data_IF_486568685541
#
_entry.id   IF_486568685541
#
_cell.length_a   1.000
_cell.length_b   1.000
_cell.length_c   1.000
_cell.angle_alpha   90.00
_cell.angle_beta   90.00
_cell.angle_gamma   90.00
#
_symmetry.space_group_name_H-M   'P 1'
#
loop_
_entity.id
_entity.type
_entity.pdbx_description
1 polymer ?
#
# COMPACT_ATOMS: atom_id res chain seq x y z
N UNK A 1 -19.20 -2.66 -28.03
CA UNK A 1 -19.11 -3.25 -27.13
C UNK A 1 -18.07 -3.28 -25.94
N UNK A 2 -18.14 -2.19 -24.81
CA UNK A 2 -17.10 -2.42 -24.06
C UNK A 2 -17.26 -3.83 -23.46
N UNK A 3 -15.71 -4.36 -23.11
CA UNK A 3 -14.88 -5.16 -22.69
C UNK A 3 -15.99 -5.38 -21.50
N UNK A 4 -16.33 -7.53 -21.09
CA UNK A 4 -16.89 -7.35 -19.90
C UNK A 4 -15.99 -6.85 -18.65
N UNK A 5 -16.84 -6.06 -17.67
CA UNK A 5 -16.03 -6.01 -16.67
C UNK A 5 -16.02 -6.78 -16.09
N UNK A 6 -14.92 -7.58 -15.15
CA UNK A 6 -14.38 -8.40 -14.97
C UNK A 6 -15.57 -8.61 -13.55
N UNK A 7 -16.35 -9.47 -13.82
CA UNK A 7 -17.46 -9.74 -12.85
C UNK A 7 -16.76 -10.79 -11.76
N UNK A 8 -15.97 -10.95 -11.75
CA UNK A 8 -14.75 -11.78 -10.13
C UNK A 8 -15.72 -11.87 -9.41
N UNK A 9 -15.98 -12.20 -8.04
CA UNK A 9 -16.69 -11.73 -7.00
C UNK A 9 -15.82 -11.45 -6.21
N UNK A 10 -16.31 -10.25 -5.57
CA UNK A 10 -15.26 -9.14 -4.44
C UNK A 10 -14.59 -10.36 -3.69
N UNK A 11 -14.92 -11.47 -3.27
CA UNK A 11 -14.62 -12.33 -2.41
C UNK A 11 -13.08 -12.79 -3.00
N UNK A 12 -13.46 -13.10 -4.24
CA UNK A 12 -12.03 -13.68 -4.73
C UNK A 12 -11.17 -12.96 -5.54
N UNK A 13 -11.24 -11.39 -5.34
CA UNK A 13 -10.34 -10.24 -5.26
C UNK A 13 -9.53 -10.12 -4.24
N UNK A 14 -10.24 -10.42 -2.89
CA UNK A 14 -10.03 -9.98 -1.56
C UNK A 14 -8.45 -11.03 -0.86
N UNK A 15 -7.15 -11.17 -0.89
CA UNK A 15 -6.65 -11.81 -0.22
C UNK A 15 -6.38 -11.39 1.45
N UNK A 16 -6.37 -10.44 2.17
CA UNK A 16 -6.35 -10.01 3.43
C UNK A 16 -7.69 -8.96 3.40
N UNK A 17 -8.27 -8.96 4.40
CA UNK A 17 -9.52 -7.62 5.08
C UNK A 17 -8.93 -7.69 6.26
N UNK A 18 -9.57 -6.08 6.56
CA UNK A 18 -8.79 -5.48 7.82
C UNK A 18 -9.84 -6.32 8.74
N UNK A 19 -9.29 -6.98 10.46
CA UNK A 19 -10.13 -7.57 11.24
C UNK A 19 -10.24 -6.36 12.18
N UNK A 20 -11.83 -6.15 12.86
CA UNK A 20 -12.19 -4.98 13.61
C UNK A 20 -11.57 -5.94 15.19
N UNK A 21 -11.71 -7.31 15.54
CA UNK A 21 -11.35 -8.00 16.63
C UNK A 21 -9.51 -7.04 17.14
N UNK A 22 -8.70 -7.16 15.93
CA UNK A 22 -7.28 -6.64 16.16
C UNK A 22 -7.31 -4.93 16.77
N UNK A 23 -6.38 -4.91 17.38
CA UNK A 23 -5.42 -4.07 17.93
C UNK A 23 -5.02 -2.84 16.64
N UNK A 24 -5.88 -1.84 16.31
CA UNK A 24 -5.20 -0.80 15.76
C UNK A 24 -3.88 -0.68 14.97
N UNK A 25 -3.74 -0.06 14.20
CA UNK A 25 -1.92 0.18 14.05
C UNK A 25 -1.99 1.58 14.79
N UNK A 26 -1.13 2.32 15.46
CA UNK A 26 -1.45 3.72 15.75
C UNK A 26 0.29 4.30 14.47
N UNK A 27 -0.35 5.42 14.26
CA UNK A 27 0.62 5.92 13.41
C UNK A 27 0.27 7.80 13.37
N UNK A 28 1.36 8.28 13.15
CA UNK A 28 1.59 9.55 13.83
C UNK A 28 0.72 10.12 12.90
N UNK A 29 -0.32 11.13 13.57
CA UNK A 29 -1.43 12.23 12.47
C UNK A 29 -1.10 12.70 11.51
N UNK A 30 0.14 13.30 11.37
CA UNK A 30 0.50 13.86 10.35
C UNK A 30 1.01 13.17 9.25
N UNK A 31 0.89 11.86 8.97
CA UNK A 31 1.47 10.70 8.04
C UNK A 31 0.30 10.30 7.59
N UNK A 32 -0.81 10.49 8.36
CA UNK A 32 -1.91 9.78 7.84
C UNK A 32 -3.10 10.54 7.31
N UNK A 33 -2.37 11.94 7.53
CA UNK A 33 -3.03 13.56 6.48
C UNK A 33 -1.99 13.22 5.56
N UNK A 34 -1.10 12.87 5.61
CA UNK A 34 -0.58 12.99 4.25
C UNK A 34 -0.40 11.90 3.11
N UNK A 35 -1.14 11.03 3.64
CA UNK A 35 -1.62 9.35 2.92
C UNK A 35 -2.65 9.99 2.10
N UNK A 36 -3.77 10.67 3.31
CA UNK A 36 -5.01 11.19 2.49
C UNK A 36 -4.82 12.18 1.65
N UNK A 37 -4.03 12.77 1.65
CA UNK A 37 -3.99 13.70 0.39
C UNK A 37 -3.19 13.59 -0.25
N UNK A 38 -2.41 12.31 -0.62
CA UNK A 38 -1.82 11.98 -1.60
C UNK A 38 -2.97 10.95 -2.67
N UNK A 39 -3.84 10.05 -1.62
CA UNK A 39 -4.63 9.60 -2.32
C UNK A 39 -5.60 10.69 -3.26
N UNK A 40 -5.97 11.63 -2.79
CA UNK A 40 -7.13 12.22 -3.11
C UNK A 40 -6.08 12.86 -4.85
N UNK A 41 -4.89 13.53 -4.74
CA UNK A 41 -4.17 13.82 -5.62
C UNK A 41 -4.07 13.03 -6.68
N UNK A 42 -3.83 12.11 -6.29
CA UNK A 42 -3.31 10.87 -7.48
C UNK A 42 -4.65 10.55 -8.15
N UNK A 43 -6.01 10.67 -7.32
CA UNK A 43 -7.45 10.36 -8.10
C UNK A 43 -7.44 10.69 -9.22
N UNK A 44 -8.35 9.96 -10.24
CA UNK A 44 -8.31 8.23 -10.39
C UNK A 44 -7.31 7.19 -10.51
N UNK A 45 -6.48 7.82 -10.53
CA UNK A 45 -5.43 6.69 -10.12
C UNK A 45 -4.65 6.06 -8.45
N UNK A 46 -4.32 5.22 -8.62
CA UNK A 46 -3.41 4.75 -7.29
C UNK A 46 -2.61 5.69 -6.93
N UNK A 47 -2.44 5.74 -5.63
CA UNK A 47 -1.06 6.74 -5.51
C UNK A 47 -0.18 5.25 -4.87
N UNK A 48 1.03 5.75 -4.70
CA UNK A 48 1.65 4.80 -3.84
C UNK A 48 3.07 5.60 -3.20
N UNK A 49 3.67 5.12 -2.53
CA UNK A 49 4.87 5.40 -1.84
C UNK A 49 5.27 4.77 -0.60
N UNK A 50 6.05 5.27 0.43
CA UNK A 50 7.51 4.43 1.48
C UNK A 50 6.58 5.41 2.97
N UNK A 51 6.96 4.45 3.63
CA UNK A 51 6.90 5.20 5.25
C UNK A 51 8.22 5.01 5.59
N UNK A 52 8.73 5.50 6.20
CA UNK A 52 9.80 5.77 6.32
C UNK A 52 10.12 6.19 8.05
N UNK A 53 11.38 5.81 8.69
CA UNK A 53 11.54 5.79 10.55
C UNK A 53 12.53 5.12 10.89
N UNK A 54 12.79 5.45 12.02
CA UNK A 54 13.58 4.27 12.89
C UNK A 54 13.45 2.54 12.68
N UNK A 55 14.45 1.94 12.95
CA UNK A 55 14.51 0.80 12.81
C UNK A 55 13.57 0.07 14.01
N UNK A 56 13.04 0.54 15.12
CA UNK A 56 12.51 0.55 15.76
C UNK A 56 11.86 1.57 16.44
N UNK A 57 10.19 1.60 16.06
CA UNK A 57 9.32 2.18 16.61
C UNK A 57 8.06 2.49 14.79
N UNK A 58 7.34 3.55 15.40
CA UNK A 58 6.73 4.05 13.96
C UNK A 58 7.13 4.86 13.14
N UNK A 59 6.85 4.88 11.93
CA UNK A 59 7.51 5.35 11.09
C UNK A 59 7.32 6.95 11.10
N UNK A 60 8.25 7.90 10.58
CA UNK A 60 8.21 9.51 11.27
C UNK A 60 8.25 9.90 9.58
N UNK A 61 8.15 9.79 8.57
CA UNK A 61 7.97 10.63 7.50
C UNK A 61 7.50 9.46 5.93
N UNK A 62 6.49 10.10 5.29
CA UNK A 62 6.44 9.58 4.00
C UNK A 62 7.54 9.99 2.80
N UNK A 63 7.19 9.24 2.28
CA UNK A 63 8.02 9.87 0.83
C UNK A 63 6.42 9.14 -0.41
N UNK A 64 6.41 9.86 -1.33
CA UNK A 64 5.90 9.68 -2.17
C UNK A 64 6.29 9.43 -3.29
N UNK A 65 5.67 8.62 -4.15
CA UNK A 65 6.67 8.05 -5.27
C UNK A 65 5.60 7.79 -6.39
N UNK A 66 6.20 7.87 -7.76
CA UNK A 66 5.19 7.68 -9.21
C UNK A 66 4.74 6.39 -9.07
N UNK A 67 3.81 6.37 -9.24
CA UNK A 67 2.92 5.17 -9.85
C UNK A 67 3.26 5.06 -11.39
N UNK A 68 4.28 4.17 -11.61
CA UNK A 68 4.39 3.60 -13.69
C UNK A 68 3.77 2.76 -13.97
N UNK A 69 2.40 2.35 -13.24
CA UNK A 69 1.96 1.07 -13.38
C UNK A 69 1.22 1.35 -15.12
N UNK A 70 0.74 2.28 -15.38
CA UNK A 70 0.02 2.64 -16.72
C UNK A 70 1.55 2.48 -17.78
N UNK A 71 2.67 2.93 -17.56
CA UNK A 71 3.53 2.74 -18.53
C UNK A 71 4.08 1.31 -18.53
N UNK A 72 4.03 0.64 -17.54
CA UNK A 72 3.65 -1.14 -17.81
C UNK A 72 3.18 -1.70 -18.71
N UNK A 73 1.95 -1.20 -18.83
CA UNK A 73 0.75 -1.91 -19.43
C UNK A 73 0.95 -1.51 -21.00
N UNK A 74 1.52 -0.19 -20.92
CA UNK A 74 1.65 0.72 -22.82
C UNK A 74 2.97 -0.40 -23.13
N UNK A 75 4.24 -1.17 -22.31
CA UNK A 75 4.99 -1.75 -22.77
C UNK A 75 4.71 -3.38 -22.60
N UNK A 76 3.70 -3.54 -22.30
CA UNK A 76 2.85 -5.34 -22.45
C UNK A 76 3.14 -5.98 -21.21
N UNK A 77 3.79 -5.00 -20.34
CA UNK A 77 4.03 -5.51 -18.91
C UNK A 77 3.38 -6.26 -17.79
N UNK A 78 2.26 -5.45 -18.34
CA UNK A 78 1.15 -5.71 -17.12
C UNK A 78 0.12 -5.24 -17.88
N UNK A 79 -1.46 -6.10 -17.59
CA UNK A 79 -2.74 -5.97 -18.15
C UNK A 79 -3.94 -4.78 -17.32
N UNK A 80 -3.07 -4.34 -16.02
CA UNK A 80 -3.34 -3.38 -15.35
C UNK A 80 -2.82 -2.32 -15.92
N UNK A 81 -3.99 -1.17 -15.26
CA UNK A 81 -3.29 0.37 -15.32
C UNK A 81 -2.86 0.77 -13.94
N UNK A 82 -2.80 1.89 -13.79
CA UNK A 82 -2.69 3.12 -12.57
C UNK A 82 -3.43 2.76 -12.11
N UNK A 83 -5.24 3.11 -11.83
CA UNK A 83 -6.51 3.49 -11.44
C UNK A 83 -6.67 1.55 -10.93
N UNK A 84 -6.00 0.32 -11.55
CA UNK A 84 -6.31 -0.58 -10.62
C UNK A 84 -4.91 -1.79 -10.04
N UNK A 85 -4.43 -0.89 -10.45
CA UNK A 85 -2.68 -1.81 -9.29
C UNK A 85 -1.98 -0.48 -9.54
N UNK A 86 -0.53 -0.31 -8.61
CA UNK A 86 0.66 0.78 -8.47
C UNK A 86 1.54 -0.45 -8.97
N UNK A 87 2.72 0.34 -9.20
CA UNK A 87 3.87 -0.04 -9.55
C UNK A 87 4.90 0.92 -8.96
N UNK A 88 5.39 1.43 -7.73
CA UNK A 88 6.89 2.22 -7.81
C UNK A 88 7.86 2.11 -8.75
N UNK A 89 8.22 3.54 -9.28
CA UNK A 89 9.21 3.36 -10.03
C UNK A 89 10.16 3.55 -9.22
N UNK A 90 11.14 1.95 -9.90
CA UNK A 90 11.94 1.75 -9.28
C UNK A 90 13.37 2.40 -8.89
N UNK A 91 13.60 3.45 -9.71
CA UNK A 91 14.69 4.52 -9.08
C UNK A 91 14.36 5.27 -8.41
N UNK A 92 13.03 5.49 -7.68
CA UNK A 92 12.52 6.15 -6.76
C UNK A 92 12.58 5.66 -5.33
N UNK A 93 12.24 4.10 -5.64
CA UNK A 93 12.28 3.01 -5.06
C UNK A 93 13.39 3.34 -3.98
N UNK A 94 14.81 2.73 -4.79
CA UNK A 94 16.21 2.56 -4.63
C UNK A 94 16.87 3.64 -4.07
N UNK A 95 16.60 5.49 -4.66
CA UNK A 95 17.43 6.06 -4.20
C UNK A 95 16.93 6.49 -2.47
N UNK A 96 15.30 6.11 -2.18
CA UNK A 96 14.74 6.40 -1.04
C UNK A 96 15.62 5.27 0.10
N UNK A 97 15.48 3.89 -0.15
CA UNK A 97 16.30 2.70 0.63
C UNK A 97 17.69 3.59 0.70
N UNK A 98 18.44 3.78 -0.12
CA UNK A 98 19.83 4.77 -0.09
C UNK A 98 19.32 5.44 0.96
N UNK A 99 18.80 6.56 1.09
CA UNK A 99 18.49 7.93 1.56
C UNK A 99 18.40 7.43 3.52
N UNK A 100 17.50 6.44 3.06
CA UNK A 100 16.72 5.84 4.65
C UNK A 100 17.85 5.47 5.21
N UNK A 101 19.14 4.14 4.53
CA UNK A 101 19.90 3.98 5.07
C UNK A 101 20.66 4.43 5.18
N UNK A 102 21.35 5.28 4.72
CA UNK A 102 22.61 6.85 4.95
C UNK A 102 22.03 7.45 6.17
N UNK A 103 20.71 7.79 6.53
CA UNK A 103 20.17 8.13 7.76
C UNK A 103 20.18 7.31 9.08
N UNK A 104 20.55 6.04 8.77
CA UNK A 104 20.12 5.24 10.03
C UNK A 104 18.87 5.02 10.19
N UNK A 105 17.87 5.52 9.07
CA UNK A 105 16.80 5.21 8.66
C UNK A 105 16.22 3.49 8.34
N UNK A 106 14.95 3.40 8.05
CA UNK A 106 14.57 2.04 7.65
C UNK A 106 13.23 2.01 6.65
N UNK A 107 12.66 1.59 6.34
CA UNK A 107 11.36 1.34 5.26
C UNK A 107 10.29 0.51 6.27
N UNK A 108 9.28 1.43 6.84
CA UNK A 108 8.54 0.57 7.85
C UNK A 108 7.11 0.14 7.40
N UNK A 109 6.67 0.80 6.32
CA UNK A 109 5.78 0.48 5.19
C UNK A 109 5.52 0.91 3.78
N UNK A 110 5.26 0.25 3.31
CA UNK A 110 4.43 0.71 1.64
C UNK A 110 2.81 0.70 1.67
N UNK A 111 2.89 1.88 0.87
CA UNK A 111 1.58 2.52 0.88
C UNK A 111 0.90 2.41 -0.50
N UNK A 112 -0.60 2.34 -1.04
CA UNK A 112 -0.88 2.37 -1.97
C UNK A 112 -2.47 2.62 -1.43
N UNK A 113 -3.30 3.34 -2.36
CA UNK A 113 -4.76 3.55 -2.70
C UNK A 113 -5.48 2.82 -3.71
N UNK A 114 -6.61 2.19 -2.97
CA UNK A 114 -7.70 1.76 -4.15
C UNK A 114 -8.70 3.18 -4.47
N UNK A 115 -8.71 3.19 -5.68
CA UNK A 115 -9.82 4.26 -6.84
C UNK A 115 -10.92 3.04 -5.91
N UNK A 116 -12.01 4.16 -5.89
CA UNK A 116 -13.55 3.58 -5.20
C UNK A 116 -13.51 1.71 -4.77
N UNK A 117 -12.87 1.50 -3.74
CA UNK A 117 -12.47 0.50 -3.70
C UNK A 117 -12.35 0.62 -2.05
N UNK A 118 -12.89 -0.82 -1.28
CA UNK A 118 -12.28 -0.42 0.24
C UNK A 118 -10.98 -0.69 0.52
N UNK A 119 -10.75 -0.53 1.74
CA UNK A 119 -9.04 -0.51 2.42
C UNK A 119 -9.23 -2.54 2.52
N UNK A 120 -8.96 -3.10 1.67
CA UNK A 120 -8.30 -4.36 1.87
C UNK A 120 -6.88 -4.49 1.08
N UNK A 121 -6.38 -5.66 1.06
CA UNK A 121 -5.52 -6.12 0.15
C UNK A 121 -5.37 -7.27 -0.88
N UNK A 122 -5.64 -6.97 -2.10
CA UNK A 122 -5.89 -7.61 -2.88
C UNK A 122 -4.84 -9.11 -2.90
N UNK A 123 -5.03 -9.92 -3.77
CA UNK A 123 -4.44 -11.09 -4.57
C UNK A 123 -3.19 -10.31 -5.55
N UNK A 124 -3.05 -9.20 -6.04
CA UNK A 124 -2.21 -8.19 -6.51
C UNK A 124 -1.08 -8.37 -6.00
N UNK A 125 -1.91 -7.29 -4.95
CA UNK A 125 -0.61 -6.69 -3.56
C UNK A 125 -0.03 -7.43 -3.27
N UNK A 126 -0.53 -8.88 -2.27
CA UNK A 126 -0.02 -10.08 -1.73
C UNK A 126 1.19 -10.25 -2.88
N UNK A 127 1.02 -10.53 -4.33
CA UNK A 127 1.92 -11.36 -5.11
C UNK A 127 3.12 -10.61 -5.54
N UNK A 128 2.43 -9.19 -5.25
CA UNK A 128 3.48 -8.17 -5.31
C UNK A 128 4.30 -7.92 -4.15
N UNK A 129 4.44 -8.10 -2.99
CA UNK A 129 4.62 -8.45 -1.58
C UNK A 129 5.72 -9.08 -1.39
N UNK A 130 5.50 -10.43 -2.10
CA UNK A 130 5.98 -11.75 -1.70
C UNK A 130 6.67 -12.14 -2.75
N UNK A 131 8.67 -12.83 -2.05
CA UNK A 131 8.97 -13.06 -2.76
C UNK A 131 8.66 -14.80 -3.06
N UNK A 132 9.73 -15.28 -4.36
CA UNK A 132 9.44 -16.82 -4.62
C UNK A 132 9.30 -17.83 -3.98
N UNK A 133 9.54 -17.25 -2.82
CA UNK A 133 9.96 -18.43 -1.91
C UNK A 133 8.17 -18.21 -0.26
N UNK A 134 7.69 -17.28 -1.47
CA UNK A 134 6.52 -17.18 -0.33
C UNK A 134 6.32 -16.26 1.04
N UNK A 135 7.98 -15.90 1.53
CA UNK A 135 7.93 -14.70 2.41
C UNK A 135 8.04 -13.05 1.83
N UNK A 136 7.53 -12.24 2.53
CA UNK A 136 7.80 -10.84 2.29
C UNK A 136 9.00 -10.56 1.84
N UNK A 137 8.83 -9.74 0.83
CA UNK A 137 10.45 -9.08 0.02
C UNK A 137 10.94 -8.40 1.01
N UNK A 138 10.27 -7.36 1.95
CA UNK A 138 10.88 -6.80 3.22
C UNK A 138 10.51 -6.95 4.24
N UNK A 139 10.87 -8.30 4.81
CA UNK A 139 10.20 -8.14 6.43
C UNK A 139 10.04 -7.28 7.47
N UNK A 140 9.32 -7.67 7.75
CA UNK A 140 9.16 -6.57 8.89
C UNK A 140 8.30 -4.76 8.63
N UNK A 141 7.75 -4.91 7.12
CA UNK A 141 7.57 -3.92 6.51
C UNK A 141 5.64 -4.18 6.48
N UNK A 142 5.13 -3.40 7.19
CA UNK A 142 3.59 -2.85 7.01
C UNK A 142 3.41 -2.63 5.70
N UNK A 143 2.16 -3.18 5.16
CA UNK A 143 1.72 -2.95 3.48
C UNK A 143 0.03 -2.23 4.32
N UNK A 144 -0.05 -0.74 3.77
CA UNK A 144 -0.93 0.27 4.38
C UNK A 144 -2.01 0.16 2.81
N UNK A 145 -3.12 0.42 2.81
CA UNK A 145 -4.15 0.43 1.61
C UNK A 145 -4.98 1.90 2.39
N UNK A 146 -5.12 2.48 1.42
CA UNK A 146 -6.31 4.07 1.52
C UNK A 146 -7.56 3.78 1.06
N UNK A 147 -8.54 3.80 1.04
CA UNK A 147 -9.94 3.70 0.08
C UNK A 147 -10.29 4.86 0.08
N UNK A 148 -9.99 5.48 -1.57
CA UNK A 148 -10.28 6.88 -2.13
C UNK A 148 -11.27 6.69 -2.71
N UNK A 149 -12.20 7.48 -2.80
CA UNK A 149 -13.60 8.20 -4.19
C UNK A 149 -13.58 9.69 -4.49
N UNK A 150 -14.41 9.84 -5.24
CA UNK A 150 -14.71 10.92 -6.13
C UNK A 150 -14.56 12.42 -5.01
N UNK A 151 -15.11 11.62 -3.59
CA UNK A 151 -15.71 12.92 -2.66
C UNK A 151 -14.77 12.69 -1.33
N UNK A 152 -13.44 11.80 -1.64
CA UNK A 152 -12.81 11.52 -0.81
C UNK A 152 -12.15 10.53 0.08
N UNK A 153 -11.64 10.14 1.01
CA UNK A 153 -11.21 9.07 1.65
C UNK A 153 -12.11 8.42 2.67
N UNK A 154 -12.48 7.37 2.30
CA UNK A 154 -13.21 6.63 3.98
C UNK A 154 -12.63 5.40 4.38
N UNK A 155 -11.43 5.42 4.45
CA UNK A 155 -10.78 4.54 5.41
C UNK A 155 -9.48 4.24 4.76
N UNK A 156 -8.58 3.34 5.72
CA UNK A 156 -7.15 3.25 6.15
C UNK A 156 -7.03 1.65 6.92
N UNK A 157 -6.56 0.75 5.93
CA UNK A 157 -5.78 -0.29 6.95
C UNK A 157 -4.63 -0.70 6.46
N UNK A 158 -3.59 -1.32 7.90
CA UNK A 158 -2.43 -1.81 7.84
C UNK A 158 -2.41 -3.09 7.71
N UNK A 159 -1.69 -3.93 7.21
CA UNK A 159 -1.37 -5.44 6.82
C UNK A 159 0.04 -5.74 7.15
N UNK A 160 0.01 -6.45 8.19
CA UNK A 160 1.45 -7.29 8.96
C UNK A 160 1.40 -8.78 8.60
N UNK A 161 2.48 -9.31 8.04
CA UNK A 161 2.97 -10.53 8.20
C UNK A 161 2.67 -11.01 9.37
N UNK A 162 1.94 -12.02 9.70
CA UNK A 162 1.35 -13.16 10.66
C UNK A 162 2.46 -14.39 10.13
N UNK A 163 3.96 -14.62 11.07
CA UNK A 163 4.27 -15.74 10.76
C UNK A 163 3.85 -16.97 10.91
N UNK A 164 3.08 -17.05 11.91
CA UNK A 164 2.17 -18.45 11.52
C UNK A 164 0.91 -18.75 10.74
N UNK A 165 0.66 -17.17 10.55
CA UNK A 165 -0.27 -17.49 9.00
C UNK A 165 0.00 -17.92 8.05
N UNK A 166 1.44 -17.43 8.33
CA UNK A 166 1.80 -17.08 6.47
C UNK A 166 1.18 -16.04 5.57
N UNK A 167 0.68 -15.08 6.36
CA UNK A 167 -0.19 -14.52 5.28
C UNK A 167 -0.17 -13.06 5.88
N UNK A 168 -0.80 -12.11 5.20
CA UNK A 168 -0.46 -10.73 5.91
C UNK A 168 -2.23 -10.35 6.38
N UNK A 169 -2.15 -10.11 7.42
CA UNK A 169 -3.20 -9.36 8.51
C UNK A 169 -3.65 -8.41 8.97
N UNK A 170 -4.67 -7.69 8.48
CA UNK A 170 -4.71 -6.64 8.66
C UNK A 170 -5.88 -6.29 9.79
N UNK A 171 -5.62 -4.60 10.20
CA UNK A 171 -6.28 -4.15 11.21
C UNK A 171 -6.35 -2.92 10.64
N UNK A 172 -7.57 -2.23 11.35
CA UNK A 172 -7.40 -0.37 11.47
C UNK A 172 -6.42 0.57 11.85
N UNK A 173 -6.37 1.62 11.38
CA UNK A 173 -5.17 1.96 11.75
C UNK A 173 -5.96 3.78 12.31
N UNK A 174 -5.08 3.91 13.72
CA UNK A 174 -5.46 5.14 14.80
C UNK A 174 -4.29 6.18 14.80
N UNK A 175 -4.89 7.32 14.46
CA UNK A 175 -3.61 7.87 14.59
C UNK A 175 -3.62 8.92 16.19
N UNK A 176 -2.04 8.89 16.00
CA UNK A 176 -1.74 8.95 17.31
C UNK A 176 -0.96 10.36 17.42
N UNK A 177 -0.96 11.48 18.64
CA UNK A 177 -0.14 12.43 18.93
C UNK A 177 1.12 12.35 18.96
N UNK A 178 1.81 12.78 17.89
CA UNK A 178 3.59 12.99 17.83
C UNK A 178 4.73 13.10 19.31
#
# INVERSE_FOLDING_TARGET
MPPDADLTPLAGRIAAAKQDSRMPAELPAALVIGLYEHAVECYPEECCGLLIGPAAGPPQRQVRCRNVQSRRRSRGESDLDARHAFWIDEQELLDSLVEADTAGEALRGIYHSHVDGEAYLSHTDVDCALGPDGLPLYPGVSQLVVSVWDDGVRDLACFDWDEAARAFVGRGVRKVDA
#
